data_IF_754233930532
#
_entry.id   IF_754233930532
#
_cell.length_a   1.000
_cell.length_b   1.000
_cell.length_c   1.000
_cell.angle_alpha   90.00
_cell.angle_beta   90.00
_cell.angle_gamma   90.00
#
_symmetry.space_group_name_H-M   'P 1'
#
loop_
_entity.id
_entity.type
_entity.pdbx_description
1 polymer ?
#
# COMPACT_ATOMS: atom_id res chain seq x y z
N UNK A 1 40.07 -16.27 -52.43
CA UNK A 1 39.55 -17.12 -51.51
C UNK A 1 38.62 -15.31 -50.30
N UNK A 2 37.36 -16.16 -50.30
CA UNK A 2 36.94 -14.98 -50.13
C UNK A 2 36.76 -15.06 -48.53
N UNK A 3 37.03 -14.33 -47.34
CA UNK A 3 36.84 -14.12 -45.50
C UNK A 3 35.24 -14.16 -45.89
N UNK A 4 34.66 -15.31 -44.53
CA UNK A 4 33.78 -15.34 -44.47
C UNK A 4 33.46 -14.47 -43.67
N UNK A 5 31.82 -13.49 -43.86
CA UNK A 5 31.55 -12.33 -42.74
C UNK A 5 31.23 -12.72 -41.53
N UNK A 6 31.71 -12.52 -40.47
CA UNK A 6 30.84 -12.78 -39.11
C UNK A 6 29.45 -11.92 -39.36
N UNK A 7 29.05 -12.76 -39.18
CA UNK A 7 27.09 -12.05 -39.17
C UNK A 7 26.47 -12.11 -37.79
N UNK A 8 26.69 -10.92 -36.99
CA UNK A 8 26.09 -10.74 -35.60
C UNK A 8 25.07 -10.58 -35.97
N UNK A 9 23.50 -10.62 -35.49
CA UNK A 9 22.35 -9.93 -35.71
C UNK A 9 22.28 -9.35 -35.11
N UNK A 10 22.74 -9.47 -33.88
CA UNK A 10 22.61 -8.24 -32.49
C UNK A 10 23.15 -6.68 -33.37
N UNK A 11 24.30 -6.85 -34.42
CA UNK A 11 24.34 -5.48 -35.40
C UNK A 11 23.15 -5.05 -35.80
N UNK A 12 22.12 -5.94 -36.30
CA UNK A 12 20.80 -4.93 -36.66
C UNK A 12 19.89 -4.96 -35.91
N UNK A 13 20.28 -4.55 -34.67
CA UNK A 13 18.98 -4.29 -33.72
C UNK A 13 19.56 -2.90 -33.59
N UNK A 14 18.40 -1.91 -33.56
CA UNK A 14 18.31 -0.31 -33.11
C UNK A 14 19.57 -0.31 -31.63
N UNK A 15 20.55 0.17 -31.89
CA UNK A 15 21.46 0.54 -30.49
C UNK A 15 19.98 1.62 -29.62
N UNK A 16 20.36 1.42 -28.43
CA UNK A 16 19.83 2.57 -27.48
C UNK A 16 19.82 3.51 -27.18
N UNK A 17 20.27 4.16 -28.38
CA UNK A 17 20.76 5.85 -28.50
C UNK A 17 19.74 5.97 -29.98
N UNK A 18 19.51 4.96 -30.90
CA UNK A 18 18.89 5.07 -31.99
C UNK A 18 17.28 5.00 -31.67
N UNK A 19 16.82 3.75 -30.51
CA UNK A 19 15.45 3.56 -29.98
C UNK A 19 15.21 4.92 -29.79
N UNK A 20 15.94 5.33 -28.41
CA UNK A 20 15.14 6.48 -28.08
C UNK A 20 15.35 7.97 -29.04
N UNK A 21 16.24 8.29 -29.67
CA UNK A 21 15.97 9.16 -31.11
C UNK A 21 15.19 8.90 -32.04
N UNK A 22 14.59 7.81 -32.00
CA UNK A 22 13.04 7.16 -33.31
C UNK A 22 11.89 7.85 -32.14
N UNK A 23 11.64 7.02 -31.26
CA UNK A 23 10.91 7.22 -30.14
C UNK A 23 10.26 9.00 -29.83
N UNK A 24 11.89 9.29 -29.74
CA UNK A 24 11.52 10.74 -29.45
C UNK A 24 10.92 11.43 -30.19
N UNK A 25 11.36 11.25 -31.69
CA UNK A 25 10.81 12.11 -32.94
C UNK A 25 9.06 11.94 -32.86
N UNK A 26 9.03 10.76 -33.05
CA UNK A 26 7.11 10.17 -32.97
C UNK A 26 6.50 11.06 -31.41
N UNK A 27 6.98 10.92 -30.34
CA UNK A 27 6.34 11.28 -29.25
C UNK A 27 7.03 12.40 -28.59
N UNK A 28 7.26 13.49 -29.15
CA UNK A 28 7.70 14.81 -28.06
C UNK A 28 7.12 15.67 -27.43
N UNK A 29 5.49 15.36 -27.28
CA UNK A 29 4.34 16.15 -26.65
C UNK A 29 4.87 15.50 -25.13
N UNK A 30 4.14 13.40 -25.60
CA UNK A 30 4.32 12.54 -24.62
C UNK A 30 5.58 12.85 -23.82
N UNK A 31 7.02 13.11 -24.28
CA UNK A 31 8.30 13.42 -23.24
C UNK A 31 7.77 14.59 -22.80
N UNK A 32 7.53 15.38 -23.34
CA UNK A 32 7.06 16.60 -21.98
C UNK A 32 6.38 16.74 -21.62
N UNK A 33 5.02 16.16 -21.88
CA UNK A 33 4.70 15.52 -20.32
C UNK A 33 5.15 14.63 -19.47
N UNK A 34 5.55 14.33 -19.62
CA UNK A 34 6.27 13.02 -19.21
C UNK A 34 7.42 14.09 -17.91
N UNK A 35 7.86 14.87 -18.50
CA UNK A 35 9.52 15.66 -17.89
C UNK A 35 8.67 16.36 -16.82
N UNK A 36 7.34 17.43 -17.52
CA UNK A 36 6.28 17.93 -16.38
C UNK A 36 6.19 17.46 -15.06
N UNK A 37 5.59 16.60 -15.34
CA UNK A 37 5.01 15.80 -13.99
C UNK A 37 6.13 15.22 -13.44
N UNK A 38 7.61 14.87 -13.46
CA UNK A 38 8.96 14.66 -12.94
C UNK A 38 9.42 16.05 -12.14
N UNK A 39 8.82 17.30 -12.70
CA UNK A 39 9.22 18.27 -12.46
C UNK A 39 8.28 18.36 -10.72
N UNK A 40 6.77 18.25 -11.31
CA UNK A 40 6.21 18.67 -10.05
C UNK A 40 6.37 17.37 -9.09
N UNK A 41 6.71 16.34 -9.04
CA UNK A 41 7.14 15.61 -7.83
C UNK A 41 8.41 15.94 -7.47
N UNK A 42 9.04 16.45 -7.89
CA UNK A 42 10.75 16.37 -7.62
C UNK A 42 10.71 17.72 -7.07
N UNK A 43 10.01 18.93 -7.43
CA UNK A 43 9.89 20.20 -6.69
C UNK A 43 8.94 19.72 -5.14
N UNK A 44 7.77 18.72 -5.21
CA UNK A 44 7.16 18.53 -4.21
C UNK A 44 8.03 17.28 -2.69
N UNK A 45 8.94 16.99 -3.52
CA UNK A 45 10.10 15.97 -2.53
C UNK A 45 9.61 14.24 -2.93
N UNK A 46 8.35 13.99 -3.62
CA UNK A 46 7.62 13.20 -4.05
C UNK A 46 8.84 11.90 -4.49
N UNK A 47 8.99 12.77 -5.72
CA UNK A 47 10.57 12.06 -6.21
C UNK A 47 11.25 10.99 -5.92
N UNK A 48 12.03 12.09 -4.69
CA UNK A 48 13.30 12.00 -3.41
C UNK A 48 12.54 10.58 -2.85
N UNK A 49 11.37 10.59 -2.04
CA UNK A 49 10.06 9.34 -1.32
C UNK A 49 10.34 8.17 -2.06
N UNK A 50 9.84 8.51 -3.04
CA UNK A 50 9.52 7.11 -4.20
C UNK A 50 11.05 6.29 -4.10
N UNK A 51 12.09 6.98 -4.87
CA UNK A 51 13.46 6.72 -4.62
C UNK A 51 13.89 5.79 -3.31
N UNK A 52 13.85 6.68 -2.79
CA UNK A 52 14.17 5.93 -1.16
C UNK A 52 13.08 4.68 -1.02
N UNK A 53 12.18 4.60 -1.02
CA UNK A 53 11.24 3.68 -1.26
C UNK A 53 11.68 2.22 -1.91
N UNK A 54 12.25 2.49 -3.40
CA UNK A 54 12.54 1.50 -4.13
C UNK A 54 13.90 1.01 -4.00
N UNK A 55 14.56 1.93 -3.45
CA UNK A 55 16.45 1.96 -2.76
C UNK A 55 15.96 0.73 -1.84
N UNK A 56 15.35 0.64 -1.03
CA UNK A 56 14.90 0.38 0.37
C UNK A 56 14.16 -1.05 -0.14
N UNK A 57 13.50 -1.00 -1.03
CA UNK A 57 12.59 -2.41 -1.54
C UNK A 57 12.91 -3.14 -2.32
N UNK A 58 14.11 -4.19 -1.92
CA UNK A 58 14.89 -5.32 -2.85
C UNK A 58 13.57 -6.01 -3.73
N UNK A 59 12.87 -5.84 -4.87
CA UNK A 59 12.39 -6.82 -5.67
C UNK A 59 11.36 -6.30 -5.70
N UNK A 60 10.62 -5.00 -5.25
CA UNK A 60 9.40 -4.22 -5.44
C UNK A 60 8.92 -4.00 -7.14
N UNK A 61 10.20 -3.59 -7.27
CA UNK A 61 10.21 -2.52 -9.27
C UNK A 61 9.38 -3.76 -10.20
N UNK A 62 9.53 -5.35 -9.93
CA UNK A 62 9.54 -6.11 -11.08
C UNK A 62 8.06 -7.07 -11.15
N UNK A 63 7.51 -6.56 -10.02
CA UNK A 63 6.10 -7.10 -9.93
C UNK A 63 4.70 -5.87 -10.15
N UNK A 64 5.24 -4.60 -9.65
CA UNK A 64 4.28 -3.86 -9.25
C UNK A 64 3.85 -3.35 -10.68
N UNK A 65 4.71 -3.26 -11.93
CA UNK A 65 4.32 -2.74 -13.27
C UNK A 65 3.71 -4.06 -13.75
N UNK A 66 3.23 -4.99 -13.42
CA UNK A 66 2.43 -5.25 -14.11
C UNK A 66 0.55 -5.37 -13.89
N UNK A 67 0.55 -4.58 -12.72
CA UNK A 67 -0.83 -4.61 -12.23
C UNK A 67 -1.30 -3.43 -12.34
N UNK A 68 -0.42 -2.40 -13.39
CA UNK A 68 -0.83 -1.53 -14.04
C UNK A 68 -1.29 -1.32 -15.26
N UNK A 69 -1.65 -2.36 -16.06
CA UNK A 69 -1.90 -2.20 -16.99
C UNK A 69 -3.56 -2.33 -17.61
N UNK A 70 -4.21 -2.92 -16.95
CA UNK A 70 -5.81 -2.36 -16.97
C UNK A 70 -6.74 -1.15 -16.06
N UNK A 71 -7.80 -1.31 -16.48
CA UNK A 71 -8.86 -0.45 -16.61
C UNK A 71 -9.11 -0.42 -14.65
N UNK A 72 -8.61 -1.78 -14.37
CA UNK A 72 -8.81 -1.92 -12.64
C UNK A 72 -7.42 -1.26 -11.81
N UNK A 73 -6.51 -0.82 -12.86
CA UNK A 73 -5.27 -0.18 -11.81
C UNK A 73 -5.74 1.11 -11.48
N UNK A 74 -6.43 1.79 -12.64
CA UNK A 74 -6.79 3.32 -11.97
C UNK A 74 -7.99 2.93 -10.44
N UNK A 75 -8.61 2.26 -10.26
CA UNK A 75 -9.33 1.82 -9.44
C UNK A 75 -8.84 1.72 -8.30
N UNK A 76 -7.51 0.91 -8.47
CA UNK A 76 -6.76 0.35 -7.58
C UNK A 76 -5.96 1.29 -6.39
N UNK A 77 -5.79 2.32 -7.81
CA UNK A 77 -4.81 3.27 -7.10
C UNK A 77 -5.66 4.40 -6.67
N UNK A 78 -6.69 4.69 -6.75
CA UNK A 78 -8.07 5.41 -6.41
C UNK A 78 -7.96 5.00 -4.84
N UNK A 79 -8.30 3.27 -5.07
CA UNK A 79 -8.66 3.01 -3.15
C UNK A 79 -7.35 3.16 -2.68
N UNK A 80 -6.10 3.08 -3.12
CA UNK A 80 -5.00 2.85 -2.30
C UNK A 80 -4.48 5.10 -1.77
N UNK A 81 -4.89 5.49 -2.49
CA UNK A 81 -5.13 7.14 -1.74
C UNK A 81 -6.31 7.11 -1.33
N UNK A 82 -7.32 6.61 -1.21
CA UNK A 82 -8.58 6.72 -0.11
C UNK A 82 -8.15 5.89 1.11
N UNK A 83 -7.00 5.21 1.06
CA UNK A 83 -6.91 4.25 2.33
C UNK A 83 -5.45 5.07 2.82
N UNK A 84 -4.88 5.83 2.38
CA UNK A 84 -3.77 6.63 2.71
C UNK A 84 -3.70 7.94 3.37
N UNK A 85 -5.39 8.41 2.57
CA UNK A 85 -5.91 9.47 3.02
C UNK A 85 -6.63 9.27 4.78
N UNK A 86 -7.55 7.89 4.39
CA UNK A 86 -8.45 7.06 6.29
C UNK A 86 -7.42 6.93 7.19
N UNK A 87 -5.60 6.75 6.63
CA UNK A 87 -4.91 6.39 7.68
C UNK A 87 -4.20 7.36 8.28
N UNK A 88 -4.23 8.70 7.29
CA UNK A 88 -2.99 9.88 7.74
C UNK A 88 -4.84 10.89 8.38
N UNK A 89 -5.59 10.39 8.40
CA UNK A 89 -6.81 10.95 9.32
C UNK A 89 -6.88 10.49 10.91
N UNK A 90 -5.91 9.12 10.93
CA UNK A 90 -6.05 8.32 12.35
C UNK A 90 -4.79 9.46 13.23
N UNK A 91 -5.10 9.95 14.54
CA UNK A 91 -4.40 10.98 15.41
C UNK A 91 -3.49 9.92 15.86
N UNK A 92 -1.81 10.53 15.37
CA UNK A 92 -0.48 9.58 15.63
C UNK A 92 -0.92 9.19 17.21
N UNK A 93 -0.64 9.42 18.23
CA UNK A 93 -1.28 9.32 19.43
C UNK A 93 -2.41 7.90 19.21
N UNK A 94 -3.04 8.40 18.93
CA UNK A 94 -4.29 6.70 18.98
C UNK A 94 -3.67 5.86 18.48
N UNK A 95 -2.92 5.90 17.31
CA UNK A 95 -2.43 5.56 16.21
C UNK A 95 -0.74 4.44 17.37
N UNK A 96 -0.07 5.42 18.34
CA UNK A 96 0.71 4.34 18.78
C UNK A 96 -0.26 3.91 20.03
N UNK A 97 -0.68 4.18 20.57
CA UNK A 97 -1.64 3.54 21.53
C UNK A 97 -2.04 1.80 21.21
N UNK A 98 -2.73 2.05 20.35
CA UNK A 98 -3.39 0.79 19.71
C UNK A 98 -1.94 -0.26 19.16
N UNK A 99 -1.29 0.49 18.51
CA UNK A 99 -0.26 -0.65 18.01
C UNK A 99 0.37 -1.21 19.11
N UNK A 100 1.00 -0.08 20.38
CA UNK A 100 1.79 -0.31 21.16
C UNK A 100 0.53 -1.79 22.12
N UNK A 101 -0.58 -1.20 22.20
CA UNK A 101 -1.53 -2.24 22.92
C UNK A 101 -1.20 -3.65 22.29
N UNK A 102 -1.59 -3.97 20.80
CA UNK A 102 -1.26 -4.48 20.12
C UNK A 102 -0.10 -5.50 20.07
N UNK A 103 1.19 -4.77 19.81
CA UNK A 103 2.82 -5.63 19.80
C UNK A 103 2.75 -5.88 21.34
N UNK A 104 1.80 -5.60 22.98
CA UNK A 104 2.16 -6.66 24.16
C UNK A 104 1.14 -7.54 24.05
N UNK A 105 -0.09 -7.66 23.79
CA UNK A 105 -0.62 -8.59 23.32
C UNK A 105 -0.38 -9.88 22.72
N UNK A 106 0.57 -9.27 21.66
CA UNK A 106 1.04 -10.30 20.51
C UNK A 106 1.92 -11.49 21.24
N UNK A 107 3.10 -10.11 22.12
CA UNK A 107 3.97 -11.01 22.76
C UNK A 107 3.51 -11.61 23.96
N UNK A 108 2.77 -11.50 24.44
CA UNK A 108 2.16 -12.17 25.80
C UNK A 108 1.49 -13.16 25.42
N UNK A 109 0.96 -13.77 24.08
CA UNK A 109 0.38 -14.29 23.21
C UNK A 109 0.97 -15.86 22.88
N UNK A 110 2.14 -14.74 22.54
CA UNK A 110 3.34 -15.81 22.05
C UNK A 110 4.27 -16.42 23.14
N UNK A 111 4.35 -16.08 24.56
CA UNK A 111 4.87 -16.31 25.64
C UNK A 111 4.10 -17.52 26.24
N UNK A 112 2.95 -17.37 26.40
CA UNK A 112 1.79 -18.87 26.66
C UNK A 112 2.16 -19.77 25.61
N UNK A 113 2.04 -19.63 24.87
CA UNK A 113 2.07 -20.60 23.73
C UNK A 113 3.91 -21.19 23.69
N UNK A 114 4.33 -20.72 23.65
CA UNK A 114 6.18 -21.12 24.08
C UNK A 114 6.09 -21.79 25.48
N UNK A 115 4.96 -21.39 26.63
CA UNK A 115 5.31 -21.79 27.75
C UNK A 115 4.27 -23.12 27.85
N UNK A 116 3.44 -23.79 26.19
CA UNK A 116 2.42 -24.17 26.53
C UNK A 116 1.30 -24.59 27.42
N UNK A 117 0.49 -23.05 28.06
CA UNK A 117 -0.29 -22.29 28.47
C UNK A 117 -1.29 -23.23 27.99
N UNK A 118 -2.06 -24.09 28.19
CA UNK A 118 -3.21 -23.23 27.73
C UNK A 118 -4.21 -23.10 28.84
N UNK A 119 -5.19 -22.00 28.15
CA UNK A 119 -6.64 -21.51 29.27
C UNK A 119 -7.60 -22.67 29.49
N UNK A 120 -7.35 -23.16 30.80
CA UNK A 120 -8.32 -23.83 31.72
C UNK A 120 -9.63 -22.74 31.57
N UNK A 121 -10.67 -23.82 31.92
CA UNK A 121 -12.04 -23.27 32.38
C UNK A 121 -12.38 -22.39 33.50
N UNK A 122 -11.07 -22.99 34.65
CA UNK A 122 -11.49 -22.12 35.86
C UNK A 122 -10.77 -20.81 35.47
N UNK A 123 -9.71 -20.73 34.26
CA UNK A 123 -8.36 -19.40 33.70
C UNK A 123 -9.78 -18.46 33.31
N UNK A 124 -10.82 -19.38 32.30
CA UNK A 124 -11.81 -18.55 31.35
C UNK A 124 -12.48 -17.61 31.87
N UNK A 125 -12.98 -18.36 33.30
CA UNK A 125 -14.15 -17.82 34.18
C UNK A 125 -13.27 -16.26 35.20
N UNK A 126 -11.93 -16.55 35.45
CA UNK A 126 -11.12 -15.49 36.06
C UNK A 126 -10.83 -14.54 35.29
N UNK A 127 -10.60 -14.83 33.43
CA UNK A 127 -10.43 -13.25 32.46
C UNK A 127 -11.60 -12.98 32.28
N UNK A 128 -12.78 -13.72 32.52
CA UNK A 128 -14.21 -13.08 31.93
C UNK A 128 -14.18 -11.97 32.97
N UNK A 129 -13.52 -11.50 34.69
CA UNK A 129 -13.68 -10.85 35.42
C UNK A 129 -12.50 -9.78 36.07
N UNK A 130 -11.24 -10.00 34.47
CA UNK A 130 -10.63 -9.53 34.70
C UNK A 130 -10.85 -7.84 34.50
N UNK A 131 -10.41 -6.85 35.12
CA UNK A 131 -10.54 -5.28 34.68
C UNK A 131 -10.10 -5.09 33.26
N UNK A 132 -9.46 -5.65 32.59
CA UNK A 132 -8.08 -4.81 31.51
C UNK A 132 -8.55 -5.59 30.65
N UNK A 133 -9.46 -7.36 30.61
CA UNK A 133 -10.40 -7.93 29.58
C UNK A 133 -11.33 -6.97 29.62
N UNK A 134 -12.25 -6.36 29.98
CA UNK A 134 -13.17 -5.95 30.25
C UNK A 134 -13.03 -4.53 29.35
N UNK A 135 -11.98 -3.66 29.60
CA UNK A 135 -11.73 -2.43 29.42
C UNK A 135 -10.74 -2.71 27.80
N UNK A 136 -10.92 -3.81 26.83
CA UNK A 136 -10.46 -4.34 25.84
C UNK A 136 -11.67 -4.85 25.06
N UNK A 137 -12.50 -5.66 26.13
CA UNK A 137 -14.20 -5.71 25.07
C UNK A 137 -14.46 -4.42 25.37
N UNK A 138 -14.90 -3.45 25.92
CA UNK A 138 -15.41 -2.02 26.08
C UNK A 138 -14.82 -1.63 24.29
N UNK A 139 -13.68 -1.04 24.78
CA UNK A 139 -12.98 -0.58 23.91
C UNK A 139 -13.14 -1.53 22.18
N UNK A 140 -13.22 -2.50 22.05
CA UNK A 140 -13.45 -3.62 21.22
C UNK A 140 -15.01 -3.03 20.16
N UNK A 141 -16.25 -3.10 21.78
CA UNK A 141 -17.79 -3.32 21.62
C UNK A 141 -17.90 -0.95 21.00
N UNK A 142 -17.25 -0.32 21.53
CA UNK A 142 -17.20 0.96 20.99
C UNK A 142 -16.31 1.05 19.35
N UNK A 143 -15.51 0.55 19.26
CA UNK A 143 -14.91 0.60 18.03
C UNK A 143 -16.07 -0.31 16.78
N UNK A 144 -16.70 -0.81 17.00
CA UNK A 144 -17.87 -1.77 15.94
C UNK A 144 -19.05 -0.87 16.14
N UNK A 145 -19.35 -0.06 17.47
CA UNK A 145 -20.93 0.71 17.52
C UNK A 145 -20.07 1.92 16.38
N UNK A 146 -19.08 2.55 16.73
CA UNK A 146 -18.76 3.72 15.46
C UNK A 146 -18.72 3.54 14.11
N UNK A 147 -17.79 2.25 13.94
CA UNK A 147 -18.53 1.37 12.39
C UNK A 147 -19.62 1.49 12.07
N UNK A 148 -20.49 1.14 13.13
CA UNK A 148 -22.05 0.79 12.23
C UNK A 148 -22.97 2.34 12.20
N UNK A 149 -22.44 3.24 13.07
CA UNK A 149 -23.13 4.22 12.91
C UNK A 149 -22.31 5.23 11.49
N UNK A 150 -20.86 5.16 11.20
CA UNK A 150 -20.63 5.53 9.95
C UNK A 150 -21.38 4.94 8.58
N UNK A 151 -21.59 3.83 8.58
CA UNK A 151 -22.20 2.88 7.56
C UNK A 151 -24.06 3.33 7.59
N UNK A 152 -24.12 3.59 9.04
CA UNK A 152 -26.11 4.00 8.63
C UNK A 152 -25.83 5.30 8.22
N UNK A 153 -24.48 6.30 8.97
CA UNK A 153 -24.87 7.39 7.91
C UNK A 153 -24.17 7.96 6.42
N UNK A 154 -23.62 6.81 5.81
CA UNK A 154 -23.22 6.47 4.65
C UNK A 154 -24.58 6.00 3.71
N UNK A 155 -25.05 5.13 4.33
CA UNK A 155 -26.56 4.96 3.91
C UNK A 155 -27.66 5.88 4.14
N UNK A 156 -27.22 6.87 4.63
CA UNK A 156 -28.72 8.08 4.90
C UNK A 156 -28.79 9.31 3.38
N UNK A 157 -27.77 8.97 2.75
CA UNK A 157 -27.52 10.11 1.81
C UNK A 157 -28.73 9.44 0.52
N UNK A 158 -29.79 9.91 0.36
CA UNK A 158 -30.49 9.37 -0.58
C UNK A 158 -29.89 9.55 -1.73
N UNK A 159 -30.23 8.52 -3.00
CA UNK A 159 -30.24 8.20 -4.14
C UNK A 159 -29.77 9.62 -5.09
N UNK A 160 -29.15 9.72 -5.71
CA UNK A 160 -28.88 10.61 -7.30
C UNK A 160 -30.01 10.16 -7.95
N UNK A 161 -31.18 10.28 -8.32
CA UNK A 161 -31.84 10.04 -9.59
C UNK A 161 -31.20 9.87 -10.79
N UNK A 162 -31.23 8.83 -11.42
CA UNK A 162 -31.38 8.26 -13.05
C UNK A 162 -32.26 9.38 -13.58
N UNK A 163 -31.57 9.86 -14.26
CA UNK A 163 -32.04 10.71 -15.44
C UNK A 163 -31.17 10.55 -16.45
#
# INVERSE_FOLDING_TARGET
MARPIEFDPRTLLPTPSERVSAGTADSADALLEALELLRVLHEHRVLHTLVRVVQGGEGLAAHALDILNEPASVRALRNLLELVRALGGIEPEALSVVTGALARGVREGARRVEAGERAGLGELLSLARDPDVGLALGAFLGVLRGFGQGLREGQSTPGVPHV
#
